data_IF_881969688453
#
_entry.id   IF_881969688453
#
_cell.length_a   1.000
_cell.length_b   1.000
_cell.length_c   1.000
_cell.angle_alpha   90.00
_cell.angle_beta   90.00
_cell.angle_gamma   90.00
#
_symmetry.space_group_name_H-M   'P 1'
#
loop_
_entity.id
_entity.type
_entity.pdbx_description
1 polymer ?
#
# COMPACT_ATOMS: atom_id res chain seq x y z
N UNK A 1 -64.05 -14.78 -69.25
CA UNK A 1 -62.85 -14.61 -69.49
C UNK A 1 -62.62 -13.78 -67.70
N UNK A 2 -61.57 -14.70 -66.85
CA UNK A 2 -61.28 -14.93 -65.51
C UNK A 2 -60.00 -14.08 -65.58
N UNK A 3 -60.05 -12.84 -64.87
CA UNK A 3 -58.96 -12.29 -64.70
C UNK A 3 -58.26 -12.40 -63.36
N UNK A 4 -57.16 -13.29 -63.53
CA UNK A 4 -56.85 -13.86 -61.84
C UNK A 4 -55.77 -12.56 -61.53
N UNK A 5 -56.10 -11.80 -60.27
CA UNK A 5 -54.75 -11.11 -59.71
C UNK A 5 -54.49 -11.46 -59.01
N UNK A 6 -53.08 -11.94 -59.34
CA UNK A 6 -52.00 -12.34 -58.60
C UNK A 6 -51.13 -11.45 -57.72
N UNK A 7 -51.81 -11.04 -56.41
CA UNK A 7 -51.07 -10.37 -55.29
C UNK A 7 -50.24 -11.06 -54.58
N UNK A 8 -48.61 -10.42 -55.10
CA UNK A 8 -47.61 -10.66 -54.70
C UNK A 8 -47.43 -10.38 -54.06
N UNK A 9 -47.85 -10.55 -52.51
CA UNK A 9 -47.12 -10.14 -50.93
C UNK A 9 -45.28 -10.32 -50.91
N UNK A 10 -44.91 -9.37 -51.50
CA UNK A 10 -43.40 -9.02 -50.86
C UNK A 10 -42.97 -8.77 -49.48
N UNK A 11 -42.73 -9.74 -48.78
CA UNK A 11 -42.51 -10.22 -47.65
C UNK A 11 -41.10 -10.04 -47.68
N UNK A 12 -40.51 -7.98 -47.13
CA UNK A 12 -39.38 -7.64 -46.79
C UNK A 12 -39.29 -8.53 -45.77
N UNK A 13 -38.28 -9.57 -45.47
CA UNK A 13 -37.30 -10.14 -44.77
C UNK A 13 -36.64 -9.14 -44.26
N UNK A 14 -36.48 -7.83 -43.79
CA UNK A 14 -35.59 -7.16 -43.21
C UNK A 14 -34.69 -8.05 -42.61
N UNK A 15 -33.68 -8.68 -42.88
CA UNK A 15 -32.85 -9.58 -41.74
C UNK A 15 -32.10 -8.16 -41.34
N UNK A 16 -32.09 -7.67 -39.70
CA UNK A 16 -31.13 -6.97 -39.15
C UNK A 16 -30.19 -8.14 -38.95
N UNK A 17 -28.98 -7.82 -39.72
CA UNK A 17 -28.47 -8.42 -39.41
C UNK A 17 -27.58 -8.01 -38.15
N UNK A 18 -27.89 -8.18 -36.62
CA UNK A 18 -27.78 -7.78 -35.09
C UNK A 18 -26.75 -9.10 -35.03
N UNK A 19 -25.67 -8.55 -34.64
CA UNK A 19 -24.43 -9.79 -34.24
C UNK A 19 -24.88 -9.68 -32.74
N UNK A 20 -24.91 -10.99 -32.17
CA UNK A 20 -24.95 -11.52 -31.24
C UNK A 20 -23.65 -12.61 -30.66
N UNK A 21 -22.65 -12.44 -31.33
CA UNK A 21 -21.37 -12.80 -30.54
C UNK A 21 -20.63 -12.08 -29.94
N UNK A 22 -20.65 -12.41 -28.76
CA UNK A 22 -20.33 -11.18 -27.52
C UNK A 22 -18.66 -11.29 -27.90
N UNK A 23 -17.87 -10.37 -27.13
CA UNK A 23 -16.25 -10.44 -27.36
C UNK A 23 -16.36 -11.17 -26.20
N UNK A 24 -14.28 -10.98 -26.78
CA UNK A 24 -13.70 -11.92 -26.22
C UNK A 24 -13.42 -11.06 -24.71
N UNK A 25 -13.19 -12.07 -23.91
CA UNK A 25 -12.56 -11.32 -22.88
C UNK A 25 -11.12 -10.58 -22.82
N UNK A 26 -11.05 -9.90 -22.01
CA UNK A 26 -9.90 -8.84 -22.15
C UNK A 26 -9.00 -9.72 -21.00
N UNK A 27 -7.67 -9.71 -21.07
CA UNK A 27 -6.56 -10.31 -21.04
C UNK A 27 -5.13 -9.72 -19.95
N UNK A 28 -4.34 -10.41 -19.22
CA UNK A 28 -3.62 -9.35 -18.88
C UNK A 28 -4.06 -8.48 -17.57
N UNK A 29 -5.21 -8.43 -16.60
CA UNK A 29 -5.33 -7.87 -15.93
C UNK A 29 -4.32 -7.91 -14.26
N UNK A 30 -3.61 -6.65 -14.16
CA UNK A 30 -3.19 -6.55 -13.22
C UNK A 30 -3.35 -5.30 -12.79
N UNK A 31 -2.83 -4.54 -11.15
CA UNK A 31 -3.01 -3.66 -10.31
C UNK A 31 -2.22 -3.65 -9.61
N UNK A 32 -2.33 -2.69 -8.90
CA UNK A 32 -1.26 -2.17 -7.40
C UNK A 32 -2.18 -0.99 -7.07
N UNK A 33 -1.60 -1.15 -5.60
CA UNK A 33 -2.26 0.10 -4.60
C UNK A 33 -0.95 1.21 -4.71
N UNK A 34 -1.21 2.28 -4.74
CA UNK A 34 -0.55 3.68 -4.54
C UNK A 34 -0.57 4.72 -4.12
N UNK A 35 0.00 5.80 -3.74
CA UNK A 35 -0.64 6.81 -2.64
C UNK A 35 0.66 8.04 -4.38
N UNK A 36 -0.56 8.30 -4.62
CA UNK A 36 -0.52 9.83 -5.92
C UNK A 36 -1.08 10.91 -5.15
N UNK A 37 0.07 11.43 -4.75
CA UNK A 37 0.24 12.90 -4.40
C UNK A 37 -0.97 13.08 -2.75
N UNK A 38 -0.55 11.74 -1.90
CA UNK A 38 -1.01 11.67 -0.52
C UNK A 38 -2.13 10.84 -0.92
N UNK A 39 -2.93 10.59 -1.68
CA UNK A 39 -4.34 9.84 -2.04
C UNK A 39 -4.45 8.91 -2.58
N UNK A 40 -4.91 7.94 -1.80
CA UNK A 40 -4.95 6.47 -1.93
C UNK A 40 -5.71 6.34 -3.08
N UNK A 41 -5.03 5.27 -4.08
CA UNK A 41 -5.62 4.43 -4.86
C UNK A 41 -5.34 3.00 -4.97
N UNK A 42 -5.74 1.88 -5.97
CA UNK A 42 -5.49 0.83 -6.59
C UNK A 42 -5.76 1.53 -8.28
N UNK A 43 -4.69 1.19 -8.93
CA UNK A 43 -4.64 1.65 -10.47
C UNK A 43 -4.53 0.06 -10.70
N UNK A 44 -5.24 -0.35 -11.51
CA UNK A 44 -5.76 -1.10 -12.18
C UNK A 44 -5.42 -1.38 -14.07
N UNK A 45 -4.84 -2.05 -14.64
CA UNK A 45 -4.54 -2.21 -16.41
C UNK A 45 -4.86 -3.38 -17.13
N UNK A 46 -5.42 -3.60 -17.60
CA UNK A 46 -5.43 -4.61 -19.04
C UNK A 46 -5.01 -4.81 -20.19
N UNK A 47 -5.12 -5.52 -21.22
CA UNK A 47 -4.82 -5.51 -22.43
C UNK A 47 -6.31 -5.94 -23.03
N UNK A 48 -5.88 -4.79 -24.51
CA UNK A 48 -7.46 -4.73 -25.36
C UNK A 48 -8.11 -6.25 -25.44
N UNK A 49 -9.42 -6.48 -25.64
CA UNK A 49 -9.86 -7.92 -25.94
C UNK A 49 -9.49 -7.69 -27.82
N UNK A 50 -9.77 -9.66 -27.99
CA UNK A 50 -9.01 -9.69 -29.13
C UNK A 50 -10.54 -9.39 -30.10
N UNK A 51 -11.32 -8.88 -29.71
CA UNK A 51 -12.82 -8.55 -30.94
C UNK A 51 -12.87 -7.42 -30.76
N UNK A 52 -13.12 -6.84 -32.18
CA UNK A 52 -12.59 -5.37 -33.02
C UNK A 52 -13.91 -4.21 -32.55
N UNK A 53 -14.78 -5.30 -32.41
CA UNK A 53 -16.09 -4.11 -31.84
C UNK A 53 -16.38 -3.95 -30.52
N UNK A 54 -15.58 -3.80 -29.60
CA UNK A 54 -15.70 -3.37 -28.44
C UNK A 54 -16.14 -1.85 -28.11
N UNK A 55 -17.67 -1.89 -27.74
CA UNK A 55 -17.81 -0.18 -27.22
C UNK A 55 -17.48 0.12 -25.60
N UNK A 56 -17.57 -1.00 -24.91
CA UNK A 56 -16.75 -0.33 -23.32
C UNK A 56 -16.46 -1.32 -22.47
N UNK A 57 -15.58 -1.57 -21.66
CA UNK A 57 -15.22 -2.15 -20.46
C UNK A 57 -16.12 -2.15 -19.28
N UNK A 58 -16.41 -3.01 -18.33
CA UNK A 58 -17.03 -2.73 -17.56
C UNK A 58 -16.73 -3.58 -16.45
N UNK A 59 -16.22 -2.66 -15.30
CA UNK A 59 -15.56 -3.13 -13.88
C UNK A 59 -16.17 -3.32 -12.89
N UNK A 60 -16.15 -5.30 -12.21
CA UNK A 60 -16.05 -5.00 -10.80
C UNK A 60 -14.69 -5.66 -10.19
N UNK A 61 -15.90 -4.71 -8.33
CA UNK A 61 -14.80 -5.00 -7.75
C UNK A 61 -15.72 -5.89 -6.49
N UNK A 62 -14.72 -6.96 -5.68
CA UNK A 62 -15.26 -7.50 -4.25
C UNK A 62 -14.34 -6.70 -3.34
N UNK A 63 -15.30 -7.28 -2.39
CA UNK A 63 -14.58 -6.47 -1.31
C UNK A 63 -14.43 -7.59 0.08
N UNK A 64 -14.86 -8.77 -0.55
CA UNK A 64 -15.21 -10.27 0.15
C UNK A 64 -14.17 -11.58 -0.07
N UNK A 65 -12.79 -11.11 -0.99
CA UNK A 65 -11.92 -12.10 -1.21
C UNK A 65 -12.43 -13.12 -2.67
N UNK A 66 -13.58 -12.52 -2.91
CA UNK A 66 -13.84 -13.21 -4.49
C UNK A 66 -15.42 -13.43 -4.58
N UNK A 67 -15.95 -13.70 -2.96
CA UNK A 67 -17.47 -14.04 -2.45
C UNK A 67 -18.05 -13.77 -3.42
N UNK A 68 -18.41 -12.49 -4.01
CA UNK A 68 -19.25 -11.11 -4.59
C UNK A 68 -18.22 -10.68 -5.27
N UNK A 69 -19.05 -10.17 -6.45
CA UNK A 69 -18.47 -8.78 -7.28
C UNK A 69 -19.78 -7.81 -7.97
N UNK A 70 -19.58 -7.11 -7.19
CA UNK A 70 -20.81 -5.71 -7.83
C UNK A 70 -19.71 -4.81 -9.12
N UNK A 71 -21.13 -4.40 -9.96
CA UNK A 71 -20.35 -3.27 -10.60
C UNK A 71 -19.71 -1.95 -9.99
N UNK A 72 -18.61 -1.78 -10.44
CA UNK A 72 -18.29 -1.16 -9.95
C UNK A 72 -17.45 0.67 -11.07
N UNK A 73 -17.61 0.10 -12.10
CA UNK A 73 -18.01 1.51 -13.25
C UNK A 73 -17.58 0.80 -14.02
N UNK A 74 -17.52 1.47 -15.86
CA UNK A 74 -17.45 1.32 -16.78
C UNK A 74 -16.76 2.31 -17.80
N UNK A 75 -15.54 1.86 -18.35
CA UNK A 75 -15.12 3.21 -19.19
C UNK A 75 -14.71 2.24 -21.20
N UNK A 76 -15.25 3.70 -21.91
CA UNK A 76 -15.19 2.97 -23.25
C UNK A 76 -14.27 2.30 -23.45
N UNK A 77 -14.65 1.43 -24.58
CA UNK A 77 -13.50 0.07 -25.38
C UNK A 77 -11.94 1.01 -25.77
N UNK A 78 -11.69 2.24 -25.92
CA UNK A 78 -10.32 2.58 -25.82
C UNK A 78 -9.42 2.68 -24.45
N UNK A 79 -10.23 2.38 -23.47
CA UNK A 79 -9.49 3.18 -22.23
C UNK A 79 -9.52 1.48 -21.75
N UNK A 80 -7.86 1.49 -21.48
CA UNK A 80 -7.39 -0.14 -20.75
C UNK A 80 -6.75 0.35 -19.33
N UNK A 81 -7.60 0.90 -18.60
CA UNK A 81 -6.76 1.07 -17.46
C UNK A 81 -7.69 1.96 -16.34
N UNK A 82 -8.07 1.92 -14.97
CA UNK A 82 -9.08 2.17 -14.45
C UNK A 82 -8.00 3.04 -12.93
N UNK A 83 -8.97 3.78 -12.48
CA UNK A 83 -8.21 3.80 -10.79
C UNK A 83 -9.21 3.69 -9.92
N UNK A 84 -9.65 3.08 -9.31
CA UNK A 84 -10.28 3.27 -7.98
C UNK A 84 -9.58 4.08 -6.73
N UNK A 85 -10.47 4.97 -6.37
CA UNK A 85 -10.54 6.13 -5.04
C UNK A 85 -11.25 5.81 -3.92
N UNK A 86 -12.11 4.90 -3.74
CA UNK A 86 -13.18 4.52 -3.35
C UNK A 86 -12.88 3.63 -2.44
N UNK A 87 -11.20 2.64 -1.83
CA UNK A 87 -10.71 1.98 -1.38
C UNK A 87 -10.72 2.31 0.64
N UNK A 88 -10.63 1.62 1.15
CA UNK A 88 -9.96 1.42 2.99
C UNK A 88 -8.96 1.12 2.71
N UNK A 89 -8.01 1.35 3.63
CA UNK A 89 -6.61 0.98 4.40
C UNK A 89 -6.77 -0.34 4.73
N UNK A 90 -6.07 -1.21 4.70
CA UNK A 90 -5.62 -2.61 5.33
C UNK A 90 -6.93 -3.84 4.72
N UNK A 91 -7.98 -2.71 3.45
CA UNK A 91 -9.06 -4.46 3.13
C UNK A 91 -8.21 -4.46 1.88
N UNK A 92 -8.53 -5.62 1.65
CA UNK A 92 -8.27 -6.78 0.42
C UNK A 92 -9.42 -6.17 -0.91
N UNK A 93 -8.95 -5.26 -2.30
CA UNK A 93 -10.39 -5.37 -3.09
C UNK A 93 -9.87 -6.42 -4.36
N UNK A 94 -10.98 -7.27 -5.04
CA UNK A 94 -10.71 -7.92 -5.86
C UNK A 94 -11.33 -7.09 -7.24
N UNK A 95 -10.84 -7.61 -8.08
CA UNK A 95 -11.00 -6.99 -9.43
C UNK A 95 -11.43 -8.04 -10.34
N UNK A 96 -12.23 -7.93 -11.42
CA UNK A 96 -12.40 -8.60 -12.65
C UNK A 96 -13.01 -7.41 -13.64
N UNK A 97 -13.07 -7.60 -14.90
CA UNK A 97 -13.66 -7.20 -16.14
C UNK A 97 -14.67 -7.94 -16.82
N UNK A 98 -14.83 -7.12 -18.03
CA UNK A 98 -15.44 -7.74 -18.74
C UNK A 98 -15.52 -6.67 -20.03
N UNK A 99 -15.73 -7.36 -21.16
CA UNK A 99 -16.03 -6.22 -22.61
C UNK A 99 -17.73 -6.54 -22.82
N UNK A 100 -18.17 -5.56 -23.77
CA UNK A 100 -19.30 -5.17 -24.29
C UNK A 100 -19.30 -4.35 -25.33
N UNK A 101 -19.68 -5.26 -26.95
CA UNK A 101 -20.09 -4.42 -27.85
C UNK A 101 -20.78 -3.34 -28.26
N UNK A 102 -20.70 -2.82 -29.31
CA UNK A 102 -21.95 -1.97 -29.62
C UNK A 102 -23.25 -2.51 -30.21
N UNK A 103 -23.36 -3.88 -30.41
CA UNK A 103 -24.71 -4.39 -30.80
C UNK A 103 -25.07 -4.69 -29.25
N UNK A 104 -24.68 -4.30 -28.21
CA UNK A 104 -24.90 -5.03 -26.53
C UNK A 104 -24.57 -5.95 -25.81
N UNK A 105 -23.96 -7.18 -26.98
CA UNK A 105 -23.31 -8.65 -26.34
C UNK A 105 -22.33 -8.27 -25.43
N UNK A 106 -21.99 -8.90 -24.35
CA UNK A 106 -21.67 -8.89 -22.70
C UNK A 106 -20.76 -10.44 -23.04
N UNK A 107 -19.80 -10.17 -22.87
CA UNK A 107 -18.88 -11.20 -23.13
C UNK A 107 -18.33 -11.70 -21.78
N UNK A 108 -17.41 -12.59 -21.59
CA UNK A 108 -17.53 -13.22 -20.10
C UNK A 108 -16.60 -12.57 -19.66
N UNK A 109 -16.22 -12.76 -18.23
CA UNK A 109 -15.17 -11.99 -17.45
C UNK A 109 -13.61 -12.51 -17.69
N UNK A 110 -12.55 -12.06 -17.42
CA UNK A 110 -11.51 -11.77 -17.49
C UNK A 110 -10.95 -12.43 -16.09
N UNK A 111 -9.89 -13.13 -15.64
CA UNK A 111 -9.15 -13.99 -14.40
C UNK A 111 -9.20 -12.27 -13.37
N UNK A 112 -9.58 -13.02 -12.18
CA UNK A 112 -9.58 -11.63 -11.35
C UNK A 112 -8.66 -11.51 -10.26
N UNK A 113 -8.04 -10.19 -10.31
CA UNK A 113 -6.94 -9.91 -9.36
C UNK A 113 -7.24 -9.30 -8.06
N UNK A 114 -6.44 -10.05 -6.83
CA UNK A 114 -6.18 -9.11 -5.42
C UNK A 114 -5.98 -8.35 -5.03
N UNK A 115 -5.80 -7.23 -4.72
CA UNK A 115 -4.62 -5.94 -4.14
C UNK A 115 -5.07 -5.95 -3.01
N UNK A 116 -3.84 -5.90 -1.91
CA UNK A 116 -4.17 -5.47 -0.18
C UNK A 116 -4.03 -3.84 -0.79
N UNK A 117 -4.30 -2.72 0.11
CA UNK A 117 -4.36 -1.45 0.12
C UNK A 117 -3.45 -1.04 0.87
N UNK A 118 -1.59 -1.47 0.71
CA UNK A 118 -0.94 -1.52 1.70
C UNK A 118 0.28 -1.08 0.92
N UNK A 119 0.83 -0.10 1.85
CA UNK A 119 2.66 0.49 1.44
C UNK A 119 3.17 0.96 2.64
N UNK A 120 4.12 1.16 3.02
CA UNK A 120 4.93 1.49 4.17
C UNK A 120 5.09 2.84 4.20
N UNK A 121 4.80 3.47 3.37
CA UNK A 121 4.89 5.28 3.02
C UNK A 121 3.90 6.31 4.32
N UNK A 122 4.60 7.16 4.91
CA UNK A 122 3.83 7.55 5.72
C UNK A 122 4.88 7.69 6.68
N UNK A 123 4.33 8.16 7.81
CA UNK A 123 4.36 8.82 9.18
C UNK A 123 4.32 7.50 9.96
N UNK A 124 5.40 6.81 10.60
CA UNK A 124 5.67 5.73 11.31
C UNK A 124 5.88 6.01 13.23
N UNK A 125 4.94 5.84 14.05
CA UNK A 125 4.88 6.56 15.76
C UNK A 125 5.91 5.70 15.83
N UNK A 126 6.97 5.90 17.96
CA UNK A 126 7.33 4.79 18.09
C UNK A 126 6.51 5.13 19.43
N UNK A 127 5.82 3.88 19.81
CA UNK A 127 4.80 3.98 20.68
C UNK A 127 5.46 3.44 21.62
N UNK A 128 6.77 3.61 22.36
CA UNK A 128 7.21 3.57 23.62
C UNK A 128 8.24 4.60 23.91
N UNK A 129 8.22 5.53 22.96
CA UNK A 129 9.29 6.80 23.29
C UNK A 129 8.13 7.60 22.82
N UNK A 130 9.14 9.17 23.40
CA UNK A 130 8.43 10.28 23.81
C UNK A 130 8.13 11.29 22.33
N UNK A 131 6.77 11.04 21.44
CA UNK A 131 6.38 11.22 20.05
C UNK A 131 7.75 11.41 19.12
N UNK A 132 8.40 10.82 18.53
CA UNK A 132 9.28 10.61 17.81
C UNK A 132 8.65 9.43 16.93
N UNK A 133 8.59 10.13 15.48
CA UNK A 133 8.36 9.44 14.38
C UNK A 133 8.94 9.46 13.07
N UNK A 134 9.42 8.69 12.38
CA UNK A 134 9.90 8.20 10.85
C UNK A 134 8.90 8.60 10.01
N UNK A 135 9.47 8.96 8.92
CA UNK A 135 8.71 8.94 8.01
C UNK A 135 9.66 8.42 6.66
N UNK A 136 8.66 7.62 6.32
CA UNK A 136 8.91 6.28 4.69
C UNK A 136 8.36 7.10 3.50
N UNK A 137 8.99 7.64 2.63
CA UNK A 137 9.24 8.44 1.42
C UNK A 137 8.30 7.80 0.14
N UNK A 138 7.16 8.30 0.01
CA UNK A 138 6.69 7.60 -0.99
C UNK A 138 7.28 6.88 -2.49
N UNK A 139 8.38 8.26 -2.44
CA UNK A 139 8.49 8.04 -4.23
C UNK A 139 9.86 6.54 -4.34
N UNK A 140 10.88 6.54 -3.48
CA UNK A 140 11.89 5.72 -3.01
C UNK A 140 11.66 5.03 -1.56
N UNK A 141 10.65 4.90 -1.06
CA UNK A 141 10.42 4.56 0.68
C UNK A 141 11.93 4.48 1.10
N UNK A 142 12.40 5.79 1.50
CA UNK A 142 13.95 6.11 2.08
C UNK A 142 12.86 6.39 3.64
N UNK A 143 13.89 6.26 3.99
CA UNK A 143 13.67 6.12 5.89
C UNK A 143 14.88 7.56 6.34
N UNK A 144 14.55 8.55 7.27
CA UNK A 144 15.14 8.80 7.53
C UNK A 144 16.83 8.42 7.98
N UNK A 145 18.12 8.99 7.33
CA UNK A 145 19.14 8.52 7.64
C UNK A 145 19.82 7.84 8.86
N UNK A 146 19.64 8.88 9.89
CA UNK A 146 19.75 9.29 11.38
C UNK A 146 18.37 9.48 12.69
N UNK A 147 17.76 8.30 13.15
CA UNK A 147 16.77 8.56 14.20
C UNK A 147 17.74 8.73 15.79
N UNK A 148 16.78 9.41 16.45
CA UNK A 148 17.25 9.62 17.60
C UNK A 148 16.03 8.98 18.61
N UNK A 149 16.77 8.36 19.40
CA UNK A 149 15.66 7.86 20.38
C UNK A 149 16.42 7.87 22.17
N UNK A 150 15.46 8.73 22.69
CA UNK A 150 15.34 8.81 23.93
C UNK A 150 15.08 7.68 24.98
N UNK A 151 16.05 6.83 25.86
CA UNK A 151 15.43 5.90 26.58
C UNK A 151 15.97 6.35 28.13
N UNK A 152 15.02 6.45 28.85
CA UNK A 152 15.27 6.29 30.52
C UNK A 152 14.48 8.08 30.73
N UNK A 153 15.32 8.20 32.16
CA UNK A 153 14.61 9.54 33.13
C UNK A 153 15.02 10.63 31.68
N UNK A 154 14.21 12.07 31.56
CA UNK A 154 14.81 13.27 31.01
C UNK A 154 15.67 14.10 32.28
N UNK A 155 15.68 13.62 32.97
CA UNK A 155 16.67 13.91 34.33
C UNK A 155 17.63 13.37 35.13
N UNK A 156 18.64 13.54 35.53
CA UNK A 156 19.68 13.01 36.61
C UNK A 156 19.16 13.67 37.70
N UNK A 157 18.12 12.99 38.85
CA UNK A 157 17.72 13.58 39.78
C UNK A 157 18.31 12.55 41.02
N UNK A 158 18.43 11.81 41.27
CA UNK A 158 19.16 10.81 41.87
C UNK A 158 20.32 9.90 41.49
N UNK A 159 20.82 9.24 42.18
CA UNK A 159 22.03 8.26 42.39
C UNK A 159 21.52 6.71 41.31
N UNK A 160 22.69 6.83 40.26
CA UNK A 160 22.10 6.10 39.46
C UNK A 160 21.08 6.13 38.10
N UNK A 161 20.88 7.06 38.43
CA UNK A 161 19.69 7.58 37.52
C UNK A 161 20.36 7.65 35.75
N UNK A 162 19.71 7.16 34.69
CA UNK A 162 20.27 7.20 33.56
C UNK A 162 19.59 7.15 32.64
N UNK A 163 20.10 8.14 31.73
CA UNK A 163 19.47 8.99 30.52
C UNK A 163 20.49 8.08 29.42
N UNK A 164 19.51 7.52 28.31
CA UNK A 164 20.33 7.14 27.06
C UNK A 164 19.82 7.85 25.67
N UNK A 165 20.83 7.50 24.85
CA UNK A 165 20.39 7.68 23.49
C UNK A 165 20.51 6.92 22.41
N UNK A 166 19.79 6.35 22.02
CA UNK A 166 20.20 4.99 20.87
C UNK A 166 20.15 5.61 19.50
N UNK A 167 21.00 6.02 18.80
CA UNK A 167 21.17 6.65 17.25
C UNK A 167 20.82 5.40 16.45
N UNK A 168 20.12 5.35 15.74
CA UNK A 168 20.01 4.18 14.65
C UNK A 168 20.22 5.10 13.07
N UNK A 169 21.41 4.64 13.21
CA UNK A 169 22.00 5.54 10.84
C UNK A 169 21.53 4.26 10.05
N UNK A 170 20.54 4.16 9.28
CA UNK A 170 19.72 3.83 8.35
C UNK A 170 20.67 3.49 6.93
N UNK A 171 20.41 2.73 6.51
CA UNK A 171 21.16 2.84 4.85
C UNK A 171 20.71 2.90 4.17
N UNK A 172 19.72 3.68 4.49
CA UNK A 172 18.25 4.80 3.71
C UNK A 172 17.11 4.34 2.94
N UNK A 173 17.23 2.77 2.39
CA UNK A 173 16.08 2.14 2.37
C UNK A 173 15.22 1.07 2.45
N UNK A 174 14.20 1.07 2.18
CA UNK A 174 13.63 -0.27 2.55
C UNK A 174 13.12 -1.13 1.08
N UNK A 175 13.64 -2.55 1.57
CA UNK A 175 13.30 -3.30 0.16
C UNK A 175 11.81 -3.07 -0.30
N UNK A 176 11.80 -3.13 -1.70
CA UNK A 176 10.27 -2.84 -2.00
C UNK A 176 9.53 -3.65 -2.55
N UNK A 177 9.68 -5.16 -1.65
CA UNK A 177 8.94 -6.02 -1.90
C UNK A 177 8.68 -6.30 -0.62
N UNK A 178 9.41 -6.18 -0.15
CA UNK A 178 9.34 -6.87 2.00
C UNK A 178 9.38 -5.70 2.64
N UNK A 179 9.60 -4.67 2.35
CA UNK A 179 9.46 -3.44 3.04
C UNK A 179 10.36 -3.46 3.97
N UNK A 180 11.39 -4.57 4.03
CA UNK A 180 12.62 -4.39 5.30
C UNK A 180 13.60 -3.64 4.62
N UNK A 181 14.36 -3.58 5.72
CA UNK A 181 15.63 -2.40 5.78
C UNK A 181 16.28 -2.49 7.45
N UNK A 182 17.40 -2.07 7.14
CA UNK A 182 18.70 -2.50 8.28
C UNK A 182 19.40 -1.31 8.42
N UNK A 183 20.24 -0.80 9.84
CA UNK A 183 21.12 -0.19 9.90
C UNK A 183 22.39 -0.62 10.79
N UNK A 184 22.86 0.45 11.52
CA UNK A 184 23.41 0.23 12.73
C UNK A 184 23.16 1.68 14.03
N UNK A 185 23.17 0.39 14.94
CA UNK A 185 22.40 1.56 16.42
C UNK A 185 24.16 1.95 17.00
N UNK A 186 24.15 2.89 17.60
CA UNK A 186 25.04 2.91 18.52
C UNK A 186 24.04 3.31 20.14
N UNK A 187 24.33 3.35 21.15
CA UNK A 187 23.58 3.01 22.07
C UNK A 187 24.62 4.06 23.25
N UNK A 188 24.47 5.34 23.50
CA UNK A 188 25.24 5.96 24.07
C UNK A 188 24.13 6.56 26.13
N UNK A 189 24.89 5.95 26.63
CA UNK A 189 24.10 6.85 28.45
C UNK A 189 24.98 7.24 29.61
N UNK A 190 24.02 8.27 29.84
CA UNK A 190 25.38 9.03 30.92
C UNK A 190 24.06 8.01 32.59
N UNK A 191 25.39 8.38 33.34
CA UNK A 191 24.86 7.79 34.76
C UNK A 191 25.69 8.87 35.74
N UNK A 192 24.64 9.26 36.63
CA UNK A 192 25.26 9.76 38.01
C UNK A 192 25.43 8.54 38.96
N UNK A 193 26.47 9.07 39.14
CA UNK A 193 27.56 8.04 40.35
C UNK A 193 28.71 8.53 41.01
N UNK A 194 29.23 7.86 42.24
CA UNK A 194 30.04 8.51 42.87
C UNK A 194 31.50 8.41 42.10
N UNK A 195 31.88 9.88 42.55
CA UNK A 195 33.57 9.63 41.87
C UNK A 195 34.27 9.02 42.59
N UNK A 196 35.34 8.41 42.39
CA UNK A 196 36.47 7.19 42.29
C UNK A 196 36.90 7.72 43.60
N UNK A 197 37.00 8.50 44.17
CA UNK A 197 37.43 8.80 45.48
C UNK A 197 35.95 9.05 46.80
N UNK A 198 34.82 8.93 46.31
CA UNK A 198 33.85 8.61 47.00
C UNK A 198 33.20 10.02 47.65
N UNK A 199 33.78 11.26 47.65
CA UNK A 199 33.51 12.21 47.80
C UNK A 199 32.31 13.03 47.34
N UNK A 200 31.90 12.59 46.19
CA UNK A 200 30.88 13.19 45.55
C UNK A 200 30.28 12.26 44.46
N UNK A 201 29.28 13.39 43.79
CA UNK A 201 28.69 12.16 42.38
C UNK A 201 29.27 13.33 41.47
N UNK A 202 29.40 12.45 40.26
CA UNK A 202 29.82 12.93 38.88
C UNK A 202 28.70 12.09 38.12
N UNK A 203 28.85 12.67 36.90
CA UNK A 203 28.29 12.25 35.68
C UNK A 203 29.02 11.85 34.30
N UNK A 204 28.85 10.43 34.36
CA UNK A 204 30.10 9.53 33.66
C UNK A 204 29.26 9.44 31.95
N UNK A 205 29.80 9.27 31.39
CA UNK A 205 29.09 8.79 29.48
C UNK A 205 29.93 7.66 29.54
N UNK A 206 28.75 6.86 28.85
CA UNK A 206 29.35 5.48 28.40
C UNK A 206 28.83 5.17 27.07
N UNK A 207 29.53 4.48 26.26
CA UNK A 207 29.54 4.01 25.05
C UNK A 207 29.33 2.91 24.68
N UNK A 208 28.51 2.20 24.16
CA UNK A 208 28.55 1.06 23.62
C UNK A 208 28.52 0.47 21.75
N UNK A 209 29.50 -0.53 21.71
CA UNK A 209 29.85 -1.10 20.62
C UNK A 209 28.68 -0.59 19.66
N UNK A 210 28.95 -0.31 18.32
CA UNK A 210 27.66 -0.33 17.51
C UNK A 210 27.06 -1.58 17.09
N UNK A 211 26.03 -2.20 16.89
CA UNK A 211 25.38 -2.99 16.50
C UNK A 211 24.02 -3.10 15.63
N UNK A 212 24.07 -3.89 14.79
CA UNK A 212 23.26 -3.98 13.80
C UNK A 212 21.93 -4.38 14.32
N UNK A 213 21.24 -3.39 13.53
CA UNK A 213 19.50 -3.79 13.60
C UNK A 213 18.89 -3.71 12.35
N UNK A 214 17.66 -4.26 12.61
CA UNK A 214 16.75 -4.68 10.85
C UNK A 214 15.39 -3.99 10.99
N UNK A 215 14.92 -2.96 10.31
CA UNK A 215 13.47 -2.31 10.66
C UNK A 215 12.50 -3.21 9.45
N UNK A 216 11.70 -3.86 10.15
CA UNK A 216 10.17 -4.18 9.13
C UNK A 216 9.64 -3.32 9.49
N UNK A 217 8.74 -3.01 8.10
CA UNK A 217 7.31 -2.49 7.96
C UNK A 217 6.65 -3.25 6.87
N UNK A 218 6.83 -4.52 6.52
CA UNK A 218 6.11 -5.41 5.96
C UNK A 218 4.52 -5.41 6.08
N UNK A 219 4.16 -5.21 7.76
CA UNK A 219 2.54 -5.83 7.99
C UNK A 219 1.74 -4.21 8.16
N UNK A 220 1.08 -3.73 7.94
CA UNK A 220 0.06 -2.77 7.92
C UNK A 220 -0.40 -2.30 9.22
N UNK A 221 -0.52 -3.31 10.37
CA UNK A 221 -0.86 -2.92 11.83
C UNK A 221 0.59 -2.27 12.55
N UNK A 222 1.63 -2.86 12.26
CA UNK A 222 2.85 -2.96 13.22
C UNK A 222 3.85 -3.03 12.37
N UNK A 223 5.11 -2.18 12.94
CA UNK A 223 6.62 -2.08 12.61
C UNK A 223 7.41 -2.75 13.37
N UNK A 224 8.23 -3.04 13.62
CA UNK A 224 9.23 -3.27 14.34
C UNK A 224 10.89 -3.23 13.88
N UNK A 225 11.37 -2.63 14.67
CA UNK A 225 12.71 -2.65 14.98
C UNK A 225 13.57 -3.44 15.89
N UNK A 226 14.28 -4.46 15.24
CA UNK A 226 15.12 -5.66 16.27
C UNK A 226 16.59 -5.45 15.78
N UNK A 227 17.35 -6.06 17.34
CA UNK A 227 18.90 -5.93 17.03
C UNK A 227 19.23 -7.33 17.27
N UNK A 228 20.10 -8.02 16.61
CA UNK A 228 21.32 -8.60 15.87
C UNK A 228 21.56 -9.28 17.22
N UNK A 229 22.28 -8.88 18.19
CA UNK A 229 22.57 -9.42 19.85
C UNK A 229 21.55 -10.24 20.73
N UNK A 230 20.39 -9.58 20.34
CA UNK A 230 19.14 -9.98 21.32
C UNK A 230 19.12 -9.26 22.24
N UNK A 231 20.73 -8.33 22.94
CA UNK A 231 20.42 -7.50 24.10
C UNK A 231 19.65 -6.17 24.23
N UNK A 232 18.70 -6.14 23.49
CA UNK A 232 18.20 -4.64 23.31
C UNK A 232 16.51 -5.08 23.00
N UNK A 233 15.78 -4.61 23.51
CA UNK A 233 14.34 -4.89 23.51
C UNK A 233 13.58 -4.64 21.67
N UNK A 234 12.97 -5.19 21.16
CA UNK A 234 12.37 -4.93 20.03
C UNK A 234 11.58 -3.44 20.24
N UNK A 235 11.81 -2.68 19.44
CA UNK A 235 11.09 -1.42 19.29
C UNK A 235 10.22 -1.98 18.68
N UNK A 236 8.65 -1.07 18.43
CA UNK A 236 7.04 -1.08 17.82
C UNK A 236 6.65 -0.04 17.27
N UNK A 237 6.46 0.09 16.09
CA UNK A 237 5.97 1.01 15.56
C UNK A 237 4.61 1.53 15.64
N UNK A 238 4.32 2.57 15.08
CA UNK A 238 2.58 1.66 14.27
C UNK A 238 2.37 2.87 13.49
N UNK A 239 1.75 2.43 12.25
CA UNK A 239 1.59 3.59 11.16
C UNK A 239 0.79 4.29 11.47
N UNK A 240 0.95 5.61 11.22
CA UNK A 240 -0.27 7.30 11.88
C UNK A 240 -1.61 7.44 10.14
N UNK A 241 -1.10 6.38 9.41
CA UNK A 241 -2.17 6.82 8.25
C UNK A 241 -1.86 8.57 8.18
N UNK A 242 -0.89 9.21 8.29
CA UNK A 242 -0.64 9.96 7.36
C UNK A 242 0.71 10.15 6.76
N UNK A 243 0.40 11.30 5.87
CA UNK A 243 1.76 11.21 4.78
C UNK A 243 3.16 12.00 5.60
N UNK A 244 3.81 12.17 5.29
CA UNK A 244 5.69 12.70 5.87
C UNK A 244 4.70 14.48 6.42
N UNK A 245 3.94 15.26 5.59
CA UNK A 245 3.91 16.57 6.10
C UNK A 245 2.41 16.73 7.13
N UNK A 246 1.82 15.15 7.61
CA UNK A 246 0.79 15.17 8.80
C UNK A 246 -0.92 15.11 8.06
N UNK A 247 -0.54 15.01 6.54
CA UNK A 247 -2.44 15.00 6.12
C UNK A 247 -2.74 13.56 6.25
N UNK A 248 -3.75 13.21 6.38
CA UNK A 248 -4.37 11.89 6.78
C UNK A 248 -4.16 11.21 5.07
N UNK A 249 -4.21 10.31 5.19
CA UNK A 249 -4.30 9.25 3.70
C UNK A 249 -5.87 8.51 3.19
N UNK A 250 -6.39 8.79 4.34
CA UNK A 250 -8.02 8.44 4.16
C UNK A 250 -9.24 9.60 5.35
N UNK A 251 -9.93 10.04 5.06
CA UNK A 251 -11.08 10.49 5.76
C UNK A 251 -11.01 10.19 6.61
#
# INVERSE_FOLDING_TARGET
MTRKIFLIVFLLFVGCDIDEDAPDYPTGLRGFFTLKNGNPRIQINWYESASDDVSEYHIFRSTDLGESFDSLSKVGGSILSFSDTTISWQESFGYKIRAKDQSTNTGEFSDSIFIECYKPSGNWIFSNYDSTTICVQPANYSIPSTIYLNVGDDTLSSMFDTIAEMTLSSESYLDSINWIGNGWMIYNYTVLEFNEDSSGLEIVNYGRLPEYYSINLSNPDSGTISFSSGNYDTIHLVHSLNDCDGDKFFP
#
